data_IF_437006427190
#
_entry.id   IF_437006427190
#
_cell.length_a   1.000
_cell.length_b   1.000
_cell.length_c   1.000
_cell.angle_alpha   90.00
_cell.angle_beta   90.00
_cell.angle_gamma   90.00
#
_symmetry.space_group_name_H-M   'P 1'
#
loop_
_entity.id
_entity.type
_entity.pdbx_description
1 polymer ?
#
# COMPACT_ATOMS: atom_id res chain seq x y z
N UNK A 1 -50.08 55.70 84.82
CA UNK A 1 -50.94 56.54 83.71
C UNK A 1 -50.63 56.01 82.64
N UNK A 2 -51.37 55.00 81.54
CA UNK A 2 -50.90 54.68 80.15
C UNK A 2 -49.63 54.26 79.70
N UNK A 3 -49.40 53.51 78.90
CA UNK A 3 -49.78 53.36 77.41
C UNK A 3 -49.03 51.87 77.11
N UNK A 4 -49.94 51.00 76.61
CA UNK A 4 -50.24 50.12 75.67
C UNK A 4 -49.13 50.31 74.72
N UNK A 5 -48.25 49.29 74.47
CA UNK A 5 -48.37 49.01 72.80
C UNK A 5 -48.38 47.65 72.43
N UNK A 6 -49.14 47.12 71.97
CA UNK A 6 -49.57 45.79 70.99
C UNK A 6 -48.77 45.76 69.81
N UNK A 7 -47.77 44.74 69.20
CA UNK A 7 -47.78 44.43 68.13
C UNK A 7 -46.74 43.19 67.66
N UNK A 8 -48.28 42.10 67.40
CA UNK A 8 -47.61 41.22 66.54
C UNK A 8 -46.17 41.30 65.47
N UNK A 9 -45.33 40.21 65.42
CA UNK A 9 -45.04 39.62 63.46
C UNK A 9 -44.19 38.86 63.83
N UNK A 10 -44.69 38.01 63.02
CA UNK A 10 -43.64 36.89 62.60
C UNK A 10 -42.53 37.33 62.15
N UNK A 11 -41.15 36.80 62.59
CA UNK A 11 -40.10 36.77 61.50
C UNK A 11 -39.65 35.38 60.72
N UNK A 12 -40.18 35.33 59.67
CA UNK A 12 -39.81 34.26 58.91
C UNK A 12 -38.69 34.72 58.42
N UNK A 13 -37.97 34.35 58.60
CA UNK A 13 -36.40 34.43 57.64
C UNK A 13 -36.64 34.13 56.44
N UNK A 14 -36.62 35.30 55.58
CA UNK A 14 -36.42 35.72 54.34
C UNK A 14 -35.04 34.23 53.33
N UNK A 15 -35.39 33.35 53.20
CA UNK A 15 -34.24 32.92 52.56
C UNK A 15 -33.79 33.61 51.14
N UNK A 16 -33.06 34.25 50.97
CA UNK A 16 -32.33 35.28 50.19
C UNK A 16 -32.07 34.23 49.02
N UNK A 17 -32.97 33.52 48.10
CA UNK A 17 -32.32 32.65 46.72
C UNK A 17 -31.28 33.61 46.10
N UNK A 18 -30.26 34.01 46.26
CA UNK A 18 -29.21 34.14 45.05
C UNK A 18 -29.61 33.60 43.50
N UNK A 19 -29.86 34.58 43.04
CA UNK A 19 -29.49 34.13 41.59
C UNK A 19 -28.84 33.85 40.66
N UNK A 20 -27.85 33.18 40.61
CA UNK A 20 -27.11 32.94 39.96
C UNK A 20 -27.15 33.75 38.44
N UNK A 21 -26.48 34.29 37.91
CA UNK A 21 -26.63 34.66 36.74
C UNK A 21 -26.10 33.76 36.38
N UNK A 22 -27.01 32.93 35.01
CA UNK A 22 -26.47 31.88 33.94
C UNK A 22 -25.89 33.07 32.81
N UNK A 23 -24.81 32.75 32.71
CA UNK A 23 -23.92 33.35 31.08
C UNK A 23 -24.31 32.91 30.02
N UNK A 24 -25.65 33.81 29.54
CA UNK A 24 -26.12 33.22 27.81
C UNK A 24 -24.81 33.45 26.67
N UNK A 25 -25.22 32.31 26.28
CA UNK A 25 -24.42 31.84 25.04
C UNK A 25 -24.06 33.10 24.06
N UNK A 26 -23.05 33.87 23.72
CA UNK A 26 -23.36 35.22 22.98
C UNK A 26 -23.64 34.38 21.36
N UNK A 27 -24.45 34.87 20.74
CA UNK A 27 -24.08 34.85 19.14
C UNK A 27 -23.23 34.35 18.29
N UNK A 28 -22.18 35.59 19.00
CA UNK A 28 -20.52 35.11 18.28
C UNK A 28 -20.03 34.22 18.45
N UNK A 29 -20.45 33.63 19.37
CA UNK A 29 -19.88 31.88 19.76
C UNK A 29 -19.92 30.95 19.24
N UNK A 30 -21.12 30.75 18.70
CA UNK A 30 -22.03 29.88 17.74
C UNK A 30 -21.69 30.34 16.37
N UNK A 31 -21.56 31.87 16.01
CA UNK A 31 -20.58 32.07 14.85
C UNK A 31 -19.50 31.35 14.56
N UNK A 32 -18.48 32.02 15.41
CA UNK A 32 -17.09 31.47 15.34
C UNK A 32 -17.04 29.44 15.21
N UNK A 33 -18.04 28.76 15.90
CA UNK A 33 -18.07 27.41 15.52
C UNK A 33 -18.38 26.80 14.53
N UNK A 34 -19.35 27.51 14.11
CA UNK A 34 -19.92 27.01 12.57
C UNK A 34 -18.89 27.39 11.24
N UNK A 35 -18.16 28.59 11.41
CA UNK A 35 -16.86 28.88 10.89
C UNK A 35 -15.84 28.00 10.76
N UNK A 36 -15.38 27.14 11.81
CA UNK A 36 -14.14 26.43 12.33
C UNK A 36 -14.49 25.15 11.92
N UNK A 37 -16.01 24.89 12.19
CA UNK A 37 -16.16 23.37 11.82
C UNK A 37 -16.87 23.50 10.01
N UNK A 38 -16.94 24.39 9.48
CA UNK A 38 -16.83 24.62 8.00
C UNK A 38 -15.22 24.46 7.08
N UNK A 39 -14.32 25.13 7.93
CA UNK A 39 -13.03 25.16 7.29
C UNK A 39 -12.59 24.21 7.54
N UNK A 40 -12.91 23.02 8.73
CA UNK A 40 -12.60 21.87 8.82
C UNK A 40 -12.89 20.88 7.80
N UNK A 41 -14.56 20.82 7.74
CA UNK A 41 -15.48 20.03 7.06
C UNK A 41 -14.78 20.18 5.40
N UNK A 42 -14.25 21.38 4.98
CA UNK A 42 -13.88 21.39 3.61
C UNK A 42 -12.09 20.86 3.46
N UNK A 43 -11.67 20.34 4.48
CA UNK A 43 -10.29 20.20 4.13
C UNK A 43 -10.19 18.74 4.54
N UNK A 44 -10.74 17.98 5.22
CA UNK A 44 -11.21 16.62 5.25
C UNK A 44 -11.39 15.74 4.26
N UNK A 45 -12.64 16.31 3.69
CA UNK A 45 -13.73 15.50 2.51
C UNK A 45 -12.61 15.40 1.26
N UNK A 46 -11.68 15.45 0.74
CA UNK A 46 -10.58 15.24 -0.21
C UNK A 46 -9.85 14.45 -0.06
N UNK A 47 -9.09 14.28 1.15
CA UNK A 47 -8.16 13.03 1.74
C UNK A 47 -8.44 11.80 1.28
N UNK A 48 -10.12 11.66 1.54
CA UNK A 48 -10.42 10.05 1.67
C UNK A 48 -10.76 9.32 0.42
N UNK A 49 -10.57 10.17 -0.68
CA UNK A 49 -10.93 9.75 -2.15
C UNK A 49 -9.68 9.35 -3.22
N UNK A 50 -8.40 9.26 -2.50
CA UNK A 50 -7.62 8.66 -3.76
C UNK A 50 -6.37 7.88 -2.88
N UNK A 51 -6.31 7.22 -1.62
CA UNK A 51 -5.79 6.43 -1.14
C UNK A 51 -5.95 5.42 -1.69
N UNK A 52 -7.44 4.96 -1.58
CA UNK A 52 -7.35 3.42 -1.85
C UNK A 52 -7.07 3.02 -2.96
N UNK A 53 -6.80 3.38 -4.06
CA UNK A 53 -6.70 3.12 -5.59
C UNK A 53 -5.29 2.84 -5.68
N UNK A 54 -4.27 3.64 -5.11
CA UNK A 54 -2.61 3.00 -5.42
C UNK A 54 -2.54 1.63 -4.67
N UNK A 55 -2.85 1.57 -3.25
CA UNK A 55 -3.13 0.47 -2.54
C UNK A 55 -3.30 -1.13 -3.44
N UNK A 56 -4.95 -0.76 -4.05
CA UNK A 56 -5.22 -1.92 -5.01
C UNK A 56 -4.28 -1.88 -6.18
N UNK A 57 -3.69 -0.81 -6.39
CA UNK A 57 -2.87 -1.23 -7.71
C UNK A 57 -1.37 -2.01 -7.09
N UNK A 58 -0.93 -1.68 -6.34
CA UNK A 58 0.32 -2.73 -5.23
C UNK A 58 -0.18 -4.13 -4.99
N UNK A 59 -1.24 -4.32 -4.59
CA UNK A 59 -2.12 -5.35 -4.03
C UNK A 59 -2.08 -6.38 -5.41
N UNK A 60 -2.70 -5.87 -6.40
CA UNK A 60 -3.10 -6.60 -7.35
C UNK A 60 -1.32 -6.74 -8.35
N UNK A 61 -0.49 -5.90 -7.88
CA UNK A 61 0.83 -6.31 -8.83
C UNK A 61 1.23 -7.36 -7.65
N UNK A 62 1.33 -7.55 -6.30
CA UNK A 62 1.55 -8.64 -5.63
C UNK A 62 1.11 -9.96 -5.73
N UNK A 63 -0.17 -10.00 -5.77
CA UNK A 63 -0.99 -11.17 -6.50
C UNK A 63 -0.66 -11.41 -7.74
N UNK A 64 -0.01 -10.78 -8.57
CA UNK A 64 0.48 -11.19 -10.14
C UNK A 64 1.46 -11.85 -9.72
N UNK A 65 2.81 -11.22 -9.06
CA UNK A 65 4.07 -11.78 -8.93
C UNK A 65 3.52 -13.50 -8.24
N UNK A 66 2.88 -13.73 -7.08
CA UNK A 66 2.64 -14.73 -6.61
C UNK A 66 1.81 -15.69 -7.51
N UNK A 67 0.79 -15.62 -8.17
CA UNK A 67 0.67 -16.23 -8.73
C UNK A 67 1.79 -16.79 -10.70
N UNK A 68 2.29 -15.69 -10.97
CA UNK A 68 3.83 -16.39 -11.79
C UNK A 68 4.54 -16.79 -11.14
N UNK A 69 4.79 -16.72 -9.93
CA UNK A 69 5.57 -17.29 -8.92
C UNK A 69 4.57 -19.17 -9.09
N UNK A 70 4.07 -19.53 -8.61
CA UNK A 70 3.02 -20.42 -8.68
C UNK A 70 3.26 -20.86 -10.01
N UNK A 71 2.83 -20.87 -11.06
CA UNK A 71 3.27 -21.26 -12.73
C UNK A 71 4.33 -21.18 -12.96
N UNK A 72 5.48 -20.46 -12.47
CA UNK A 72 7.15 -21.17 -12.37
C UNK A 72 7.01 -22.38 -11.83
N UNK A 73 6.77 -22.34 -10.85
CA UNK A 73 6.59 -24.02 -10.17
C UNK A 73 6.14 -25.25 -11.00
N UNK A 74 5.28 -24.66 -11.19
CA UNK A 74 4.18 -25.45 -12.15
C UNK A 74 4.63 -26.03 -13.22
N UNK A 75 5.59 -25.21 -13.64
CA UNK A 75 6.43 -25.35 -14.99
C UNK A 75 7.86 -26.36 -14.87
N UNK A 76 8.18 -25.83 -13.57
CA UNK A 76 9.40 -26.39 -13.01
C UNK A 76 9.07 -28.34 -12.90
N UNK A 77 8.06 -28.85 -12.34
CA UNK A 77 7.51 -29.80 -12.26
C UNK A 77 7.26 -31.06 -13.48
N UNK A 78 6.28 -29.94 -14.10
CA UNK A 78 5.70 -30.66 -15.61
C UNK A 78 6.40 -30.01 -16.64
N UNK A 79 7.29 -29.65 -16.60
CA UNK A 79 8.03 -28.86 -18.06
C UNK A 79 7.35 -27.92 -18.65
N UNK A 80 6.55 -27.58 -18.29
CA UNK A 80 4.84 -26.88 -18.89
C UNK A 80 4.21 -25.62 -18.49
N UNK A 81 3.85 -24.82 -18.88
CA UNK A 81 2.76 -23.92 -18.74
C UNK A 81 1.40 -24.67 -18.71
N UNK A 82 0.29 -24.42 -17.26
CA UNK A 82 -1.15 -24.53 -18.16
C UNK A 82 -1.32 -24.28 -19.11
N UNK A 83 -2.48 -24.89 -19.78
CA UNK A 83 -3.18 -24.30 -21.25
C UNK A 83 -4.19 -23.17 -20.62
N UNK A 84 -4.25 -21.94 -21.43
CA UNK A 84 -5.43 -21.28 -21.25
C UNK A 84 -6.84 -21.83 -21.09
N UNK A 85 -7.57 -23.06 -21.53
CA UNK A 85 -8.37 -23.68 -21.28
C UNK A 85 -8.16 -23.95 -19.60
N UNK A 86 -6.74 -24.91 -19.63
CA UNK A 86 -7.34 -24.98 -17.66
C UNK A 86 -7.10 -24.00 -16.71
N UNK A 87 -6.21 -22.63 -17.21
CA UNK A 87 -6.27 -21.43 -16.44
C UNK A 87 -5.81 -21.66 -15.20
N UNK A 88 -6.06 -20.68 -14.48
CA UNK A 88 -5.19 -20.28 -13.15
C UNK A 88 -5.98 -21.25 -12.33
N UNK A 89 -7.06 -22.31 -12.58
CA UNK A 89 -7.26 -23.73 -11.78
C UNK A 89 -6.57 -24.62 -12.00
N UNK A 90 -5.53 -24.82 -12.58
CA UNK A 90 -4.83 -25.77 -12.61
C UNK A 90 -3.64 -25.66 -11.68
N UNK A 91 -3.59 -24.36 -10.93
CA UNK A 91 -2.57 -24.19 -9.98
C UNK A 91 -3.49 -24.73 -8.62
N UNK A 92 -4.39 -25.05 -7.89
CA UNK A 92 -5.42 -25.32 -7.01
C UNK A 92 -5.13 -27.20 -7.02
N UNK A 93 -6.10 -26.98 -8.27
CA UNK A 93 -6.55 -28.56 -8.54
C UNK A 93 -5.64 -29.54 -10.25
N UNK A 94 -5.43 -30.32 -9.77
CA UNK A 94 -5.18 -31.13 -10.96
C UNK A 94 -6.00 -31.44 -11.71
N UNK A 95 -5.48 -30.88 -13.29
CA UNK A 95 -6.08 -30.29 -14.62
C UNK A 95 -6.88 -31.94 -14.83
N UNK A 96 -7.84 -31.73 -15.08
CA UNK A 96 -8.60 -33.27 -15.99
C UNK A 96 -8.19 -33.27 -17.82
N UNK A 97 -8.27 -31.80 -18.04
CA UNK A 97 -8.75 -31.55 -19.48
C UNK A 97 -6.63 -32.00 -19.70
N UNK A 98 -7.00 -32.19 -21.00
CA UNK A 98 -5.32 -32.92 -21.50
C UNK A 98 -4.49 -31.34 -21.83
N UNK A 99 -3.50 -31.10 -22.14
CA UNK A 99 -2.07 -32.71 -21.83
C UNK A 99 -2.34 -32.20 -19.78
N UNK A 100 -2.42 -33.59 -19.68
CA UNK A 100 -2.17 -34.16 -18.05
C UNK A 100 -1.21 -33.89 -17.67
N UNK A 101 -0.62 -33.09 -16.61
CA UNK A 101 0.77 -33.02 -15.89
C UNK A 101 1.15 -34.35 -15.34
N UNK A 102 2.12 -34.20 -15.48
CA UNK A 102 2.89 -35.82 -15.55
C UNK A 102 3.22 -35.86 -13.76
N UNK A 103 3.71 -34.46 -12.98
CA UNK A 103 4.43 -34.72 -11.71
C UNK A 103 3.82 -33.42 -11.11
N UNK A 104 2.24 -33.53 -11.10
CA UNK A 104 1.35 -32.50 -10.53
C UNK A 104 1.60 -32.70 -8.95
N UNK A 105 2.14 -31.29 -8.12
CA UNK A 105 2.09 -31.61 -6.43
C UNK A 105 1.14 -31.90 -5.82
N UNK A 106 0.91 -32.98 -5.37
CA UNK A 106 -0.48 -33.30 -4.56
C UNK A 106 -0.70 -31.70 -3.35
N UNK A 107 -1.49 -31.20 -3.28
CA UNK A 107 -1.75 -30.25 -2.44
C UNK A 107 -1.92 -28.73 -3.32
N UNK A 108 -1.45 -28.64 -4.89
CA UNK A 108 -1.21 -27.70 -5.70
C UNK A 108 -0.26 -26.50 -5.06
N UNK A 109 -0.15 -25.39 -6.27
CA UNK A 109 1.03 -24.88 -6.11
C UNK A 109 0.84 -23.39 -5.21
N UNK A 110 -0.81 -22.96 -5.03
CA UNK A 110 -1.36 -22.30 -4.23
C UNK A 110 -1.87 -22.54 -3.99
N UNK A 111 -2.39 -21.80 -2.24
CA UNK A 111 -3.69 -22.25 -1.56
C UNK A 111 -4.84 -22.03 -1.77
N UNK A 112 -4.96 -21.11 -2.47
CA UNK A 112 -6.36 -20.27 -3.39
C UNK A 112 -5.91 -19.23 -4.23
N UNK A 113 -6.90 -19.18 -5.16
CA UNK A 113 -6.58 -18.38 -6.27
C UNK A 113 -7.39 -17.11 -5.52
N UNK A 114 -6.19 -15.85 -5.34
CA UNK A 114 -6.86 -13.96 -5.31
C UNK A 114 -7.58 -13.93 -6.37
N UNK A 115 -8.58 -13.00 -5.87
CA UNK A 115 -9.46 -12.05 -6.45
C UNK A 115 -8.66 -10.87 -6.58
N UNK A 116 -9.04 -9.98 -7.98
CA UNK A 116 -8.20 -9.12 -8.21
C UNK A 116 -8.86 -7.98 -6.97
N UNK A 117 -8.18 -6.33 -6.41
CA UNK A 117 -8.52 -5.22 -5.61
C UNK A 117 -9.83 -4.79 -6.10
N UNK A 118 -10.49 -5.22 -7.46
CA UNK A 118 -11.50 -4.55 -7.77
C UNK A 118 -12.77 -5.84 -7.53
N UNK A 119 -12.27 -6.49 -7.49
CA UNK A 119 -13.10 -8.34 -7.27
C UNK A 119 -13.44 -8.73 -8.55
N UNK A 120 -13.54 -8.79 -9.31
CA UNK A 120 -12.54 -9.28 -10.30
C UNK A 120 -11.59 -10.90 -10.45
N UNK A 121 -11.95 -12.00 -11.49
CA UNK A 121 -10.82 -12.72 -11.45
C UNK A 121 -9.49 -12.31 -12.38
N UNK A 122 -8.43 -12.99 -11.68
CA UNK A 122 -6.92 -12.90 -12.73
C UNK A 122 -7.27 -13.43 -14.17
N UNK A 123 -6.80 -13.00 -15.15
CA UNK A 123 -6.74 -13.50 -16.49
C UNK A 123 -5.37 -14.13 -16.80
N UNK A 124 -5.41 -15.35 -17.34
CA UNK A 124 -4.04 -16.09 -18.01
C UNK A 124 -4.12 -16.43 -19.37
N UNK A 125 -3.39 -15.81 -20.26
CA UNK A 125 -2.83 -16.41 -21.32
C UNK A 125 -1.60 -17.07 -21.47
N UNK A 126 -2.20 -18.31 -22.28
CA UNK A 126 -0.85 -19.36 -22.64
C UNK A 126 -0.60 -19.92 -24.32
N UNK A 127 -0.12 -19.20 -24.71
CA UNK A 127 1.15 -18.55 -25.21
C UNK A 127 0.44 -17.12 -24.79
N UNK A 128 1.30 -16.34 -24.17
CA UNK A 128 1.01 -14.77 -23.60
C UNK A 128 1.22 -14.19 -25.09
N UNK A 129 0.80 -12.88 -25.47
CA UNK A 129 1.01 -11.83 -26.15
C UNK A 129 1.95 -10.94 -25.92
N UNK A 130 2.47 -10.61 -24.36
CA UNK A 130 3.59 -10.05 -24.23
C UNK A 130 4.88 -10.78 -23.70
N UNK A 131 4.83 -12.23 -23.59
CA UNK A 131 5.64 -13.45 -23.20
C UNK A 131 5.61 -14.27 -22.90
N UNK A 132 6.03 -15.27 -22.49
CA UNK A 132 5.87 -17.10 -22.61
C UNK A 132 4.41 -16.97 -22.28
N UNK A 133 3.86 -16.10 -20.72
CA UNK A 133 2.73 -16.72 -20.55
C UNK A 133 2.54 -14.92 -19.64
N UNK A 134 0.96 -14.82 -19.84
CA UNK A 134 0.39 -13.37 -19.50
C UNK A 134 -0.58 -13.67 -18.59
N UNK A 135 -0.57 -13.23 -17.16
CA UNK A 135 -1.02 -12.92 -15.76
C UNK A 135 -1.51 -11.23 -16.26
N UNK A 136 -2.87 -11.20 -15.60
CA UNK A 136 -3.52 -9.57 -16.16
C UNK A 136 -4.60 -9.96 -15.70
N UNK A 137 -5.54 -8.62 -14.75
CA UNK A 137 -6.61 -8.01 -14.52
C UNK A 137 -6.37 -6.87 -15.13
N UNK A 138 -7.90 -6.29 -15.37
CA UNK A 138 -8.53 -5.69 -16.00
C UNK A 138 -8.32 -4.16 -15.87
N UNK A 139 -7.99 -4.48 -14.01
CA UNK A 139 -8.00 -3.12 -13.35
C UNK A 139 -9.84 -2.52 -13.01
N UNK A 140 -10.06 -1.01 -12.46
CA UNK A 140 -11.10 -1.05 -12.22
C UNK A 140 -12.46 -0.83 -13.19
N UNK A 141 -12.40 -0.41 -14.49
CA UNK A 141 -13.51 -0.42 -15.08
C UNK A 141 -13.84 -2.18 -15.94
N UNK A 142 -12.88 -2.81 -15.63
CA UNK A 142 -13.14 -4.30 -15.58
C UNK A 142 -13.31 -4.63 -17.73
N UNK A 143 -12.60 -3.33 -18.03
CA UNK A 143 -12.26 -3.69 -19.73
C UNK A 143 -11.18 -3.91 -20.38
N UNK A 144 -10.94 -3.82 -20.95
CA UNK A 144 -9.59 -4.36 -21.68
C UNK A 144 -8.79 -2.69 -22.14
N UNK A 145 -8.21 -2.32 -21.81
CA UNK A 145 -7.50 -0.91 -22.08
C UNK A 145 -8.32 0.39 -21.75
N UNK A 146 -7.86 0.60 -20.33
CA UNK A 146 -8.12 1.64 -19.58
C UNK A 146 -6.65 2.54 -19.74
N UNK A 147 -6.96 3.58 -19.25
CA UNK A 147 -5.48 4.35 -18.90
C UNK A 147 -5.60 4.96 -17.49
N UNK A 148 -4.66 4.98 -16.83
CA UNK A 148 -4.22 5.76 -15.49
C UNK A 148 -4.76 4.47 -14.35
N UNK A 149 -5.70 4.77 -13.72
CA UNK A 149 -6.69 4.16 -12.74
C UNK A 149 -7.01 2.54 -12.98
N UNK A 150 -7.72 2.59 -14.20
CA UNK A 150 -8.61 2.08 -15.23
C UNK A 150 -7.34 1.31 -15.71
N UNK A 151 -6.70 1.49 -16.41
CA UNK A 151 -5.39 0.74 -16.74
C UNK A 151 -5.20 -0.64 -15.99
N UNK A 152 -5.52 -1.49 -16.70
CA UNK A 152 -5.08 -2.91 -16.69
C UNK A 152 -3.84 -3.13 -16.16
N UNK A 153 -3.60 -4.30 -15.15
CA UNK A 153 -2.07 -4.24 -14.93
C UNK A 153 -1.78 -5.65 -15.00
N UNK A 154 -0.53 -6.23 -15.55
CA UNK A 154 -0.08 -7.05 -16.79
C UNK A 154 1.39 -7.62 -16.20
N UNK A 155 1.71 -8.91 -16.11
CA UNK A 155 2.68 -9.39 -15.64
C UNK A 155 4.14 -9.19 -16.29
N UNK A 156 3.91 -8.29 -17.51
CA UNK A 156 4.87 -7.68 -18.15
C UNK A 156 4.97 -6.26 -17.60
N UNK A 157 4.32 -5.54 -17.32
CA UNK A 157 4.36 -4.23 -16.32
C UNK A 157 5.47 -4.67 -15.55
N UNK A 158 5.33 -5.46 -14.48
CA UNK A 158 6.20 -5.73 -12.99
C UNK A 158 7.77 -6.25 -13.51
N UNK A 159 7.89 -6.84 -14.92
CA UNK A 159 9.04 -7.88 -15.09
C UNK A 159 9.75 -6.43 -15.67
N UNK A 160 9.14 -5.53 -16.48
CA UNK A 160 10.04 -4.46 -17.25
C UNK A 160 10.30 -3.45 -16.41
N UNK A 161 9.81 -3.25 -15.10
CA UNK A 161 10.06 -2.54 -13.61
C UNK A 161 11.39 -2.69 -13.05
N UNK A 162 11.33 -4.67 -12.69
CA UNK A 162 12.84 -5.21 -12.04
C UNK A 162 13.51 -4.74 -12.85
N UNK A 163 13.95 -5.35 -14.40
CA UNK A 163 14.98 -4.93 -14.97
C UNK A 163 15.55 -3.57 -14.57
N UNK A 164 14.67 -1.88 -14.76
CA UNK A 164 15.25 -1.07 -14.48
C UNK A 164 15.72 -0.99 -13.18
N UNK A 165 15.24 -1.50 -11.98
CA UNK A 165 15.91 -1.26 -10.89
C UNK A 165 16.97 -2.07 -10.46
N UNK A 166 17.29 -2.99 -11.06
CA UNK A 166 17.93 -4.29 -11.33
C UNK A 166 19.68 -3.79 -11.93
N UNK A 167 18.98 -2.74 -12.85
CA UNK A 167 20.09 -2.05 -13.58
C UNK A 167 20.80 -1.23 -13.23
N UNK A 168 19.91 -0.24 -12.24
CA UNK A 168 20.71 1.14 -11.31
C UNK A 168 21.09 0.28 -10.19
N UNK A 169 20.96 -0.51 -9.30
CA UNK A 169 21.57 -0.87 -8.18
C UNK A 169 22.54 -1.47 -9.17
N UNK A 170 23.02 -2.39 -9.81
CA UNK A 170 24.29 -2.79 -10.46
C UNK A 170 25.03 -2.00 -10.88
N UNK A 171 24.59 -0.55 -11.41
CA UNK A 171 25.50 0.57 -11.50
C UNK A 171 25.86 1.32 -10.39
N UNK A 172 24.69 1.40 -9.80
CA UNK A 172 25.34 2.05 -8.12
C UNK A 172 26.34 1.12 -7.19
N UNK A 173 25.76 0.17 -7.26
CA UNK A 173 26.90 -1.58 -6.93
C UNK A 173 27.73 -1.41 -7.22
N UNK A 174 28.26 -1.03 -8.62
CA UNK A 174 29.99 -1.43 -8.74
C UNK A 174 30.67 0.37 -8.93
N UNK A 175 29.74 1.29 -9.08
CA UNK A 175 30.35 2.83 -8.56
C UNK A 175 30.97 2.41 -7.66
N UNK A 176 29.99 1.79 -6.30
CA UNK A 176 30.52 1.84 -4.86
C UNK A 176 31.77 1.43 -4.68
N UNK A 177 31.43 -0.01 -5.28
CA UNK A 177 32.83 -1.23 -5.22
C UNK A 177 33.76 -0.34 -5.45
N UNK A 178 34.03 0.28 -6.70
CA UNK A 178 35.62 0.79 -7.67
C UNK A 178 35.59 2.21 -7.22
N UNK A 179 34.80 2.84 -6.15
CA UNK A 179 34.68 4.09 -5.55
C UNK A 179 35.90 3.47 -4.11
N UNK A 180 35.30 2.74 -3.43
CA UNK A 180 35.96 1.85 -1.92
C UNK A 180 37.31 1.32 -2.59
N UNK A 181 37.52 0.64 -3.81
CA UNK A 181 38.94 -0.18 -4.31
C UNK A 181 39.24 1.24 -4.55
N UNK A 182 39.65 2.22 -5.38
CA UNK A 182 39.96 3.18 -5.73
C UNK A 182 40.44 3.98 -3.59
N UNK A 183 39.93 4.09 -2.93
CA UNK A 183 39.98 4.68 -1.57
C UNK A 183 41.12 4.08 -1.46
N UNK A 184 40.84 2.46 -0.83
CA UNK A 184 41.73 1.59 -0.29
C UNK A 184 43.16 1.78 -1.01
N UNK A 185 42.93 1.55 -2.62
CA UNK A 185 44.66 1.87 -3.00
C UNK A 185 45.35 2.86 -3.33
N UNK A 186 44.28 4.18 -2.75
CA UNK A 186 45.10 5.66 -2.23
C UNK A 186 45.86 5.33 -1.20
N UNK A 187 45.12 4.81 -0.21
CA UNK A 187 45.80 4.90 1.00
C UNK A 187 47.04 4.10 1.12
N UNK A 188 46.81 2.72 0.25
CA UNK A 188 48.40 2.11 0.66
C UNK A 188 49.56 2.94 -0.72
N UNK A 189 49.21 3.40 -1.23
CA UNK A 189 50.00 3.72 -2.14
C UNK A 189 51.09 5.31 -1.22
N UNK A 190 50.08 5.90 -0.54
CA UNK A 190 50.36 7.36 0.30
C UNK A 190 51.66 6.23 1.14
N UNK A 191 51.26 5.15 2.22
CA UNK A 191 51.63 4.46 2.91
C UNK A 191 53.24 4.12 2.06
N UNK A 192 53.46 3.46 1.33
CA UNK A 192 54.39 3.28 0.74
C UNK A 192 55.42 4.08 0.60
N UNK A 193 54.91 5.49 0.51
CA UNK A 193 56.09 6.93 0.01
C UNK A 193 56.36 7.03 1.50
N UNK A 194 55.78 7.07 2.44
CA UNK A 194 56.43 7.60 3.52
C UNK A 194 57.37 6.66 3.84
N UNK A 195 57.34 5.04 3.74
CA UNK A 195 58.29 4.58 4.53
C UNK A 195 59.82 4.45 3.37
N UNK A 196 59.75 4.72 2.50
CA UNK A 196 60.41 5.54 1.60
C UNK A 196 61.75 6.11 1.77
N UNK A 197 60.69 7.34 2.56
CA UNK A 197 61.42 8.58 3.03
C UNK A 197 62.06 8.56 4.29
N UNK A 198 61.52 7.72 4.94
CA UNK A 198 62.11 7.10 6.74
C UNK A 198 63.19 5.90 6.78
N UNK A 199 64.07 5.96 5.18
CA UNK A 199 65.39 4.52 4.81
C UNK A 199 66.10 5.79 4.24
N UNK A 200 65.95 7.12 3.92
CA UNK A 200 67.02 7.98 3.29
C UNK A 200 67.31 9.04 4.34
N UNK A 201 67.73 9.00 5.28
CA UNK A 201 68.10 9.55 6.64
C UNK A 201 68.54 8.55 7.52
#
# INVERSE_FOLDING_TARGET
MKVVNTATTAQVGAIAKRVTRRGGFTLIEILVVIVIMGILAALVVPKLMSRPDEARAVAAKHDIMTLMQALKMYRLDNARYPTTEQGLQALIAKPAGGPVPKNWKSGGYIERLPNDPWGGSYQYLSPGAQGEIDVFSFGADGAAGGEGIDAGIGSWQIESGLVLAQTFTRHVCCLCVTALQLAVNHTRRLDLRSLRYSSLS
#
